data_IF_737049238140
#
_entry.id   IF_737049238140
#
_cell.length_a   1.000
_cell.length_b   1.000
_cell.length_c   1.000
_cell.angle_alpha   90.00
_cell.angle_beta   90.00
_cell.angle_gamma   90.00
#
_symmetry.space_group_name_H-M   'P 1'
#
loop_
_entity.id
_entity.type
_entity.pdbx_description
1 polymer ?
#
# COMPACT_ATOMS: atom_id res chain seq x y z
N UNK A 1 -22.66 5.66 -5.81
CA UNK A 1 -20.74 5.85 -6.05
C UNK A 1 -20.63 4.39 -4.82
N UNK A 2 -19.36 4.26 -5.85
CA UNK A 2 -18.73 2.44 -5.39
C UNK A 2 -17.55 3.15 -4.41
N UNK A 3 -17.39 3.05 -3.51
CA UNK A 3 -16.61 3.00 -1.78
C UNK A 3 -17.03 4.38 -1.09
N UNK A 4 -18.49 4.20 -1.02
CA UNK A 4 -19.12 5.20 0.35
C UNK A 4 -19.61 4.31 1.33
N UNK A 5 -19.27 4.27 2.79
CA UNK A 5 -19.65 3.55 3.85
C UNK A 5 -20.98 4.98 3.62
N UNK A 6 -21.92 5.11 3.30
CA UNK A 6 -23.41 5.62 2.65
C UNK A 6 -24.19 4.84 3.68
N UNK A 7 -24.60 3.54 4.00
CA UNK A 7 -25.96 3.04 4.32
C UNK A 7 -25.05 1.88 4.72
N UNK A 8 -25.27 1.08 6.01
CA UNK A 8 -25.07 -0.17 6.80
C UNK A 8 -26.32 -1.33 5.89
N UNK A 9 -25.80 -2.64 5.23
CA UNK A 9 -26.44 -3.98 5.06
C UNK A 9 -28.00 -3.88 5.69
N UNK A 10 -27.24 -3.95 6.94
CA UNK A 10 -28.40 -4.02 8.34
C UNK A 10 -27.86 -3.19 8.96
N UNK A 11 -29.34 -2.40 9.56
CA UNK A 11 -29.21 -1.56 10.80
C UNK A 11 -30.13 -1.79 12.13
N UNK A 12 -29.81 -1.38 13.35
CA UNK A 12 -30.38 -2.24 14.43
C UNK A 12 -30.28 -0.35 14.95
N UNK A 13 -31.29 0.07 14.89
CA UNK A 13 -31.40 1.87 15.97
C UNK A 13 -32.22 1.57 17.33
N UNK A 14 -31.95 2.07 18.17
CA UNK A 14 -32.17 2.15 19.80
C UNK A 14 -32.11 3.82 20.06
N UNK A 15 -33.40 4.07 20.01
CA UNK A 15 -33.28 5.54 20.72
C UNK A 15 -33.30 5.94 22.39
N UNK A 16 -32.60 6.71 22.81
CA UNK A 16 -33.12 7.10 24.44
C UNK A 16 -33.61 8.29 24.55
N UNK A 17 -34.42 8.17 25.26
CA UNK A 17 -35.23 9.52 25.19
C UNK A 17 -35.39 10.33 26.92
N UNK A 18 -34.68 11.63 26.75
CA UNK A 18 -35.28 12.70 27.79
C UNK A 18 -36.00 13.50 27.45
N UNK A 19 -37.20 13.61 28.54
CA UNK A 19 -38.48 13.82 27.56
C UNK A 19 -38.51 15.45 28.14
N UNK A 20 -39.03 16.27 27.03
CA UNK A 20 -39.69 18.00 27.16
C UNK A 20 -40.59 17.92 25.83
N UNK A 21 -41.53 19.00 26.64
CA UNK A 21 -42.89 18.89 25.92
C UNK A 21 -43.24 20.39 24.56
N UNK A 22 -42.52 20.23 23.14
CA UNK A 22 -43.39 21.33 22.11
C UNK A 22 -42.51 22.28 21.47
N UNK A 23 -42.13 22.57 20.51
CA UNK A 23 -42.20 23.19 19.42
C UNK A 23 -42.83 22.73 17.80
N UNK A 24 -44.03 23.97 17.86
CA UNK A 24 -44.64 23.46 17.04
C UNK A 24 -43.79 23.68 15.33
N UNK A 25 -42.77 24.60 15.29
CA UNK A 25 -42.05 24.48 14.15
C UNK A 25 -40.71 23.61 14.48
N UNK A 26 -40.63 22.52 15.08
CA UNK A 26 -39.82 21.80 15.74
C UNK A 26 -40.41 20.17 15.22
N UNK A 27 -39.72 19.79 14.10
CA UNK A 27 -40.56 18.24 13.68
C UNK A 27 -40.11 17.66 14.20
N UNK A 28 -39.98 17.60 15.24
CA UNK A 28 -38.95 16.37 16.53
C UNK A 28 -39.17 16.01 17.80
N UNK A 29 -40.47 16.10 18.08
CA UNK A 29 -41.12 15.76 18.70
C UNK A 29 -40.40 13.65 19.54
N UNK A 30 -39.69 12.80 18.76
CA UNK A 30 -39.14 11.87 18.89
C UNK A 30 -37.61 11.55 18.74
N UNK A 31 -36.98 12.44 17.80
CA UNK A 31 -35.23 12.49 17.38
C UNK A 31 -34.50 13.55 17.79
N UNK A 32 -34.99 14.72 18.36
CA UNK A 32 -33.74 15.97 18.34
C UNK A 32 -33.73 16.33 20.14
N UNK A 33 -33.90 15.37 20.82
CA UNK A 33 -33.59 15.29 22.43
C UNK A 33 -33.10 14.24 22.97
N UNK A 34 -32.71 13.09 21.58
CA UNK A 34 -32.89 11.62 21.71
C UNK A 34 -31.14 11.40 21.55
N UNK A 35 -30.70 10.42 22.54
CA UNK A 35 -29.45 9.83 22.17
C UNK A 35 -29.93 8.24 21.59
N UNK A 36 -28.93 8.52 20.41
CA UNK A 36 -29.61 7.40 19.21
C UNK A 36 -28.27 6.62 18.98
N UNK A 37 -27.91 5.64 18.96
CA UNK A 37 -27.28 4.21 18.58
C UNK A 37 -27.81 3.61 17.42
N UNK A 38 -26.90 3.68 16.77
CA UNK A 38 -27.41 3.00 15.22
C UNK A 38 -25.98 2.09 15.11
N UNK A 39 -26.48 1.22 14.98
CA UNK A 39 -25.29 -0.69 14.75
C UNK A 39 -25.97 -0.95 13.27
N UNK A 40 -24.90 -1.45 12.43
CA UNK A 40 -24.41 -2.38 11.41
C UNK A 40 -23.56 -2.89 10.66
N UNK A 41 -23.95 -3.21 9.10
CA UNK A 41 -22.84 -4.28 8.83
C UNK A 41 -22.51 -3.52 7.69
N UNK A 42 -21.57 -3.74 7.27
CA UNK A 42 -21.03 -3.04 5.92
C UNK A 42 -20.30 -3.97 5.02
N UNK A 43 -20.73 -5.00 4.35
CA UNK A 43 -20.22 -5.73 3.44
C UNK A 43 -19.03 -5.18 2.44
N UNK A 44 -18.08 -6.49 2.24
CA UNK A 44 -17.20 -5.99 1.35
C UNK A 44 -17.30 -5.00 0.45
N UNK A 45 -16.55 -4.12 0.88
CA UNK A 45 -16.00 -2.44 0.20
C UNK A 45 -14.52 -2.94 -0.90
N UNK A 46 -15.23 -3.05 -2.38
CA UNK A 46 -13.80 -3.14 -3.29
C UNK A 46 -13.16 -1.61 -3.38
N UNK A 47 -12.45 -1.05 -2.43
CA UNK A 47 -11.48 0.13 -3.37
C UNK A 47 -10.76 -0.28 -4.64
N UNK A 48 -11.03 0.56 -5.88
CA UNK A 48 -10.39 0.75 -7.00
C UNK A 48 -10.33 1.85 -6.98
N UNK A 49 -8.90 2.38 -7.37
CA UNK A 49 -8.76 3.24 -7.88
C UNK A 49 -6.75 3.23 -8.11
N UNK A 50 -6.50 4.34 -9.11
CA UNK A 50 -5.40 4.31 -9.59
C UNK A 50 -4.04 5.05 -8.46
N UNK A 51 -3.30 3.82 -7.99
CA UNK A 51 -2.39 4.35 -6.62
C UNK A 51 -1.23 4.42 -7.72
N UNK A 52 -0.69 5.63 -7.45
CA UNK A 52 0.78 6.50 -7.60
C UNK A 52 1.65 5.94 -6.96
N UNK A 53 3.12 5.65 -7.36
CA UNK A 53 4.29 5.45 -6.41
C UNK A 53 4.33 6.84 -6.08
N UNK A 54 4.91 6.90 -4.66
CA UNK A 54 5.04 7.79 -4.08
C UNK A 54 7.23 7.87 -3.67
N UNK A 55 7.80 8.30 -4.63
CA UNK A 55 9.44 8.51 -4.60
C UNK A 55 9.58 9.32 -5.00
N UNK A 56 11.39 9.29 -4.68
CA UNK A 56 11.60 10.60 -5.19
C UNK A 56 12.30 10.73 -6.56
N UNK A 57 12.56 11.58 -7.23
CA UNK A 57 13.48 11.79 -8.41
C UNK A 57 14.28 10.78 -9.38
N UNK A 58 15.11 10.98 -7.74
CA UNK A 58 16.62 10.03 -7.90
C UNK A 58 16.47 9.15 -7.07
N UNK A 59 17.32 7.89 -7.48
CA UNK A 59 17.37 6.88 -6.56
C UNK A 59 18.87 6.49 -6.33
N UNK A 60 18.90 6.48 -5.29
CA UNK A 60 20.76 7.02 -4.51
C UNK A 60 21.09 5.68 -4.03
N UNK A 61 22.18 5.16 -3.93
CA UNK A 61 22.79 4.19 -3.52
C UNK A 61 23.29 3.21 -4.94
N UNK A 62 23.13 3.41 -5.89
CA UNK A 62 23.04 2.14 -6.50
C UNK A 62 24.71 2.56 -7.58
N UNK A 63 25.07 1.62 -7.81
CA UNK A 63 26.47 1.52 -9.02
C UNK A 63 25.89 2.06 -10.21
N UNK A 64 27.52 2.72 -10.60
CA UNK A 64 26.95 2.57 -12.33
C UNK A 64 26.53 1.64 -12.99
N UNK A 65 25.33 2.03 -14.00
CA UNK A 65 25.38 1.13 -15.05
C UNK A 65 25.82 0.61 -16.13
N UNK A 66 26.38 -0.85 -16.08
CA UNK A 66 26.94 -1.21 -17.03
C UNK A 66 26.78 -0.94 -18.57
N UNK A 67 28.55 -0.82 -18.99
CA UNK A 67 28.07 0.35 -20.54
C UNK A 67 28.75 -1.13 -21.71
N UNK A 68 29.74 -1.63 -21.31
CA UNK A 68 30.14 -2.67 -21.91
C UNK A 68 30.19 -4.29 -21.29
N UNK A 69 30.89 -4.70 -22.28
CA UNK A 69 31.32 -6.59 -21.86
C UNK A 69 32.55 -6.74 -20.92
N UNK A 70 33.13 -5.88 -20.31
CA UNK A 70 34.04 -6.01 -19.57
C UNK A 70 33.91 -5.95 -18.19
N UNK A 71 33.84 -7.26 -17.11
CA UNK A 71 33.70 -7.27 -15.78
C UNK A 71 34.23 -6.03 -15.26
N UNK A 72 33.74 -4.75 -14.26
CA UNK A 72 34.07 -4.26 -13.53
C UNK A 72 33.47 -4.34 -12.02
N UNK A 73 34.16 -3.17 -11.05
CA UNK A 73 33.65 -2.62 -9.62
C UNK A 73 32.72 -1.99 -9.75
N UNK A 74 31.35 -2.16 -8.60
CA UNK A 74 30.38 -1.07 -8.69
C UNK A 74 30.13 -0.55 -7.21
N UNK A 75 31.29 -0.24 -6.78
CA UNK A 75 31.44 0.09 -5.02
C UNK A 75 31.12 1.77 -4.80
N UNK A 76 31.59 2.48 -5.71
CA UNK A 76 30.59 3.59 -5.64
C UNK A 76 29.56 3.76 -5.90
N UNK A 77 29.04 4.90 -5.28
CA UNK A 77 27.09 4.80 -5.24
C UNK A 77 27.57 6.48 -6.48
N UNK A 78 26.45 6.48 -6.98
CA UNK A 78 25.82 7.17 -8.26
C UNK A 78 24.50 7.23 -8.02
N UNK A 79 24.25 8.49 -8.07
CA UNK A 79 22.88 8.81 -8.04
C UNK A 79 21.86 8.79 -9.83
N UNK A 80 21.00 8.13 -9.46
CA UNK A 80 19.98 7.69 -11.06
C UNK A 80 18.56 7.81 -11.03
N UNK A 81 17.86 8.25 -12.40
CA UNK A 81 16.66 8.57 -12.19
C UNK A 81 16.03 7.11 -11.50
N UNK A 82 15.07 7.50 -10.65
CA UNK A 82 14.38 6.30 -9.68
C UNK A 82 13.66 5.68 -10.81
N UNK A 83 13.62 4.54 -11.22
CA UNK A 83 12.28 4.23 -12.59
C UNK A 83 11.56 4.06 -11.89
N UNK A 84 11.07 3.95 -10.35
CA UNK A 84 9.37 3.87 -9.96
C UNK A 84 8.95 5.43 -10.03
N UNK A 85 9.53 6.25 -10.23
CA UNK A 85 8.99 7.84 -10.85
C UNK A 85 7.82 8.05 -11.02
N UNK A 86 6.93 8.62 -11.05
CA UNK A 86 5.97 9.09 -12.14
C UNK A 86 5.33 7.52 -12.34
N UNK A 87 5.88 6.25 -11.74
CA UNK A 87 4.88 4.42 -11.87
C UNK A 87 3.44 5.07 -11.29
N UNK A 88 2.43 4.32 -11.99
CA UNK A 88 1.13 3.73 -11.24
C UNK A 88 1.32 2.52 -10.86
N UNK A 89 0.29 1.57 -10.00
CA UNK A 89 -0.20 0.57 -10.10
C UNK A 89 -0.81 0.36 -11.20
N UNK A 90 -0.95 -1.38 -11.84
CA UNK A 90 -1.61 -1.80 -12.66
C UNK A 90 -3.29 -2.07 -12.19
N UNK A 91 -3.34 -3.06 -11.14
CA UNK A 91 -4.07 -3.32 -10.17
C UNK A 91 -3.82 -2.72 -9.04
N UNK A 92 -5.16 -2.71 -7.94
CA UNK A 92 -5.15 -2.20 -6.92
C UNK A 92 -6.44 -2.61 -6.12
N UNK A 93 -6.95 -3.75 -5.85
CA UNK A 93 -7.90 -4.06 -4.57
C UNK A 93 -7.68 -4.05 -3.66
N UNK A 94 -8.77 -3.44 -2.53
CA UNK A 94 -8.20 -3.25 -0.97
C UNK A 94 -9.72 -3.72 -0.36
N UNK A 95 -10.11 -4.60 -0.03
CA UNK A 95 -11.25 -5.11 0.80
C UNK A 95 -11.06 -5.03 1.67
N UNK A 96 -12.83 -4.55 2.78
CA UNK A 96 -12.74 -4.30 3.86
C UNK A 96 -14.53 -4.87 4.32
N UNK A 97 -14.66 -5.51 4.77
CA UNK A 97 -15.37 -6.09 5.91
C UNK A 97 -15.76 -5.54 7.31
N UNK A 98 -16.72 -4.25 7.90
CA UNK A 98 -16.84 -3.77 9.10
C UNK A 98 -18.48 -3.64 9.45
N UNK A 99 -18.12 -3.90 10.75
CA UNK A 99 -19.66 -3.40 11.34
C UNK A 99 -19.40 -1.79 12.02
N UNK A 100 -20.49 -1.19 12.18
CA UNK A 100 -20.83 0.23 12.16
C UNK A 100 -21.02 0.66 13.52
N UNK A 101 -20.90 1.74 14.46
CA UNK A 101 -21.57 2.09 15.34
C UNK A 101 -21.42 3.56 15.17
N UNK A 102 -22.40 4.11 14.94
CA UNK A 102 -22.90 5.43 15.22
C UNK A 102 -23.62 5.83 16.78
N UNK A 103 -23.21 6.82 17.11
CA UNK A 103 -23.88 7.78 18.13
C UNK A 103 -24.12 9.32 17.72
N UNK A 104 -25.41 9.25 18.09
CA UNK A 104 -26.15 10.83 17.70
C UNK A 104 -26.60 11.50 19.00
N UNK A 105 -25.05 12.65 18.86
CA UNK A 105 -25.46 13.42 19.97
C UNK A 105 -26.11 14.54 19.58
N UNK A 106 -27.06 15.16 19.93
CA UNK A 106 -27.23 16.07 19.91
C UNK A 106 -28.11 16.53 18.20
N UNK A 107 -29.30 16.92 18.17
CA UNK A 107 -29.70 16.85 17.02
C UNK A 107 -29.10 16.57 15.71
N UNK A 108 -28.33 17.29 15.73
CA UNK A 108 -27.77 17.17 14.23
C UNK A 108 -25.89 16.88 14.29
N UNK A 109 -25.52 15.61 14.99
CA UNK A 109 -24.27 15.63 15.05
C UNK A 109 -23.94 14.00 15.43
N UNK A 110 -23.29 12.99 14.26
CA UNK A 110 -22.83 11.72 14.67
C UNK A 110 -21.84 11.82 14.96
N UNK A 111 -21.31 11.00 16.08
CA UNK A 111 -19.67 10.61 15.98
C UNK A 111 -20.08 8.77 15.68
N UNK A 112 -19.47 8.10 14.58
CA UNK A 112 -19.66 7.03 14.13
C UNK A 112 -17.68 6.28 14.18
N UNK A 113 -18.30 4.98 14.15
CA UNK A 113 -16.51 4.18 14.06
C UNK A 113 -17.06 3.15 13.31
N UNK A 114 -16.32 2.49 12.60
CA UNK A 114 -16.28 1.06 12.26
C UNK A 114 -14.80 0.24 12.77
N UNK A 115 -15.39 -1.03 12.35
CA UNK A 115 -14.72 -1.98 13.02
C UNK A 115 -14.79 -3.20 12.40
N UNK A 116 -13.54 -4.16 12.15
CA UNK A 116 -13.50 -4.83 10.88
C UNK A 116 -12.27 -5.58 10.79
N UNK A 117 -12.48 -6.10 9.34
CA UNK A 117 -10.40 -6.49 8.90
C UNK A 117 -10.44 -5.99 7.40
N UNK A 118 -9.77 -6.09 6.88
CA UNK A 118 -9.03 -5.85 5.20
C UNK A 118 -8.36 -6.45 5.10
N UNK A 119 -8.01 -6.70 3.76
CA UNK A 119 -6.93 -7.27 3.37
C UNK A 119 -7.12 -6.94 1.48
N UNK A 120 -5.84 -7.08 1.06
CA UNK A 120 -5.57 -6.23 -0.56
C UNK A 120 -5.15 -7.06 -1.13
N UNK A 121 -5.11 -6.85 -2.41
CA UNK A 121 -4.63 -7.57 -3.81
C UNK A 121 -3.51 -5.95 -4.35
N UNK A 122 -2.30 -6.19 -4.78
CA UNK A 122 -1.49 -5.06 -5.59
C UNK A 122 -0.76 -6.15 -6.77
N UNK A 123 -0.79 -5.55 -8.06
CA UNK A 123 -0.09 -5.72 -9.19
C UNK A 123 -0.08 -4.44 -10.21
N UNK A 124 1.64 -4.60 -10.52
CA UNK A 124 2.31 -3.58 -11.55
C UNK A 124 3.87 -3.97 -11.76
N UNK A 125 3.95 -3.55 -12.97
CA UNK A 125 5.27 -3.91 -13.85
C UNK A 125 6.05 -3.15 -12.26
N UNK A 126 7.54 -4.44 -12.24
CA UNK A 126 8.59 -4.20 -11.44
C UNK A 126 9.13 -3.15 -11.14
N UNK A 127 9.01 -2.14 -12.28
CA UNK A 127 9.63 -1.13 -12.55
C UNK A 127 9.06 -0.13 -11.28
N UNK A 128 7.83 0.04 -11.07
CA UNK A 128 6.97 0.81 -9.72
C UNK A 128 7.16 0.14 -8.38
N UNK A 129 7.95 -0.89 -8.22
CA UNK A 129 8.82 -1.35 -6.81
C UNK A 129 10.59 -1.79 -7.18
N UNK A 130 11.13 -0.42 -7.73
CA UNK A 130 12.27 -0.49 -8.00
C UNK A 130 12.58 -2.27 -7.56
N UNK A 131 12.59 -2.95 -8.52
CA UNK A 131 13.28 -3.99 -8.67
C UNK A 131 14.60 -3.78 -9.32
N UNK A 132 15.73 -4.30 -8.39
CA UNK A 132 17.16 -3.99 -8.99
C UNK A 132 17.88 -5.21 -8.61
N UNK A 133 18.97 -5.34 -9.57
CA UNK A 133 19.97 -6.33 -9.56
C UNK A 133 21.51 -5.68 -9.99
N UNK A 134 21.94 -7.00 -9.48
CA UNK A 134 23.77 -6.83 -9.88
C UNK A 134 24.34 -7.57 -10.67
N UNK A 135 25.02 -7.28 -11.73
CA UNK A 135 25.56 -8.10 -13.36
C UNK A 135 27.32 -7.53 -13.37
N UNK A 136 27.43 -8.52 -13.86
CA UNK A 136 28.86 -7.65 -14.87
C UNK A 136 29.93 -7.57 -13.89
N UNK A 137 30.17 -8.23 -12.68
CA UNK A 137 31.12 -8.21 -11.59
C UNK A 137 32.17 -8.50 -11.74
N UNK A 138 33.17 -7.92 -11.34
CA UNK A 138 34.64 -8.46 -11.17
C UNK A 138 34.89 -9.86 -10.17
N UNK A 139 35.82 -10.81 -10.63
CA UNK A 139 35.98 -11.80 -9.31
C UNK A 139 35.79 -12.93 -9.33
N UNK A 140 36.26 -14.01 -8.43
CA UNK A 140 35.95 -15.03 -8.54
C UNK A 140 35.29 -15.62 -7.07
N UNK A 141 35.76 -15.01 -6.05
CA UNK A 141 35.12 -15.17 -4.81
C UNK A 141 33.87 -14.90 -4.62
N UNK A 142 33.08 -15.26 -3.41
CA UNK A 142 31.82 -14.24 -2.59
C UNK A 142 31.94 -13.21 -2.23
N UNK A 143 32.94 -13.48 -1.11
CA UNK A 143 33.66 -12.08 -0.16
C UNK A 143 34.16 -11.25 -0.57
N UNK A 144 34.95 -11.39 -1.58
CA UNK A 144 35.69 -10.18 -2.25
C UNK A 144 34.89 -9.71 -4.00
N UNK A 145 34.00 -10.51 -4.25
CA UNK A 145 33.30 -9.97 -5.36
C UNK A 145 31.94 -9.14 -5.03
N UNK A 146 31.05 -9.71 -4.38
CA UNK A 146 29.45 -8.96 -3.83
C UNK A 146 29.78 -8.25 -2.36
N UNK A 147 30.34 -8.39 -1.46
CA UNK A 147 29.93 -8.13 -0.03
C UNK A 147 29.55 -6.82 -0.21
N UNK A 148 30.32 -5.95 -1.48
CA UNK A 148 30.47 -4.43 -1.09
C UNK A 148 30.24 -3.69 -2.52
N UNK A 149 29.58 -4.53 -3.36
CA UNK A 149 28.83 -4.09 -4.45
C UNK A 149 27.30 -3.52 -4.90
N UNK A 150 27.83 -2.45 -4.81
CA UNK A 150 25.99 -1.73 -5.48
C UNK A 150 25.39 -2.21 -6.66
N UNK A 151 23.74 -2.53 -6.52
CA UNK A 151 23.50 -3.05 -7.59
C UNK A 151 23.39 -1.87 -8.67
N UNK A 152 23.38 -2.20 -9.93
CA UNK A 152 23.52 -1.63 -11.09
C UNK A 152 22.60 -1.71 -11.99
N UNK A 153 21.52 -2.63 -11.77
CA UNK A 153 20.37 -2.50 -12.78
C UNK A 153 19.12 -2.19 -12.52
N UNK A 154 18.52 -1.67 -12.77
CA UNK A 154 16.89 -1.56 -12.96
C UNK A 154 16.09 -2.67 -13.72
N UNK A 155 15.42 -3.89 -13.03
CA UNK A 155 14.73 -4.81 -13.92
C UNK A 155 13.39 -4.10 -14.07
N UNK A 156 12.79 -3.48 -15.31
CA UNK A 156 11.70 -2.94 -16.14
C UNK A 156 10.77 -4.30 -16.31
N UNK A 157 11.55 -4.94 -16.92
CA UNK A 157 10.44 -5.76 -17.73
C UNK A 157 10.09 -6.97 -16.83
N UNK A 158 9.07 -6.77 -15.99
CA UNK A 158 8.69 -7.71 -15.20
C UNK A 158 6.95 -7.08 -15.06
N UNK A 159 6.54 -8.14 -13.88
CA UNK A 159 5.15 -8.06 -13.30
C UNK A 159 5.41 -8.09 -11.62
N UNK A 160 5.16 -7.38 -10.76
CA UNK A 160 5.32 -7.92 -9.21
C UNK A 160 3.77 -7.65 -9.20
N UNK A 161 3.57 -8.96 -8.31
CA UNK A 161 1.81 -9.08 -7.56
C UNK A 161 2.22 -9.33 -5.92
N UNK A 162 1.44 -8.87 -5.23
CA UNK A 162 1.44 -9.48 -3.80
C UNK A 162 0.00 -9.10 -3.39
N UNK A 163 -0.16 -10.15 -2.05
CA UNK A 163 -1.07 -10.21 -1.60
C UNK A 163 -0.99 -10.07 -0.03
N UNK A 164 -2.07 -9.66 0.65
CA UNK A 164 -1.80 -9.27 2.21
C UNK A 164 -2.54 -10.16 3.35
N UNK A 165 -2.66 -10.39 3.92
CA UNK A 165 -3.57 -11.39 5.18
C UNK A 165 -4.15 -10.06 5.49
N UNK A 166 -5.42 -10.90 5.88
CA UNK A 166 -6.55 -10.28 6.90
C UNK A 166 -6.29 -9.92 8.64
N UNK A 167 -6.20 -8.58 8.59
CA UNK A 167 -6.05 -7.59 9.49
C UNK A 167 -7.22 -7.16 10.02
N UNK A 168 -7.38 -6.65 11.31
CA UNK A 168 -8.45 -5.63 11.71
C UNK A 168 -7.79 -4.42 11.32
N UNK A 169 -9.33 -4.03 11.07
CA UNK A 169 -9.11 -2.39 10.61
C UNK A 169 -10.01 -1.58 11.32
N UNK A 170 -10.02 -0.10 11.29
CA UNK A 170 -11.14 0.36 12.63
C UNK A 170 -11.17 2.06 11.45
N UNK A 171 -12.39 2.23 11.68
CA UNK A 171 -12.18 4.01 11.21
C UNK A 171 -13.22 4.39 12.33
N UNK A 172 -12.77 6.01 12.48
CA UNK A 172 -13.24 6.65 13.23
C UNK A 172 -13.46 8.24 12.37
N UNK A 173 -15.01 8.41 12.62
CA UNK A 173 -16.09 9.97 11.68
C UNK A 173 -17.06 10.95 12.55
N UNK A 174 -17.00 12.07 11.99
CA UNK A 174 -17.92 12.25 12.29
C UNK A 174 -18.58 13.10 11.20
N UNK A 175 -20.22 13.64 11.38
CA UNK A 175 -20.97 13.98 10.64
C UNK A 175 -21.78 14.98 11.24
N UNK A 176 -22.28 16.41 10.55
CA UNK A 176 -23.34 16.76 11.08
C UNK A 176 -23.27 18.38 9.96
N UNK A 177 -24.66 18.84 10.90
CA UNK A 177 -25.42 20.03 10.29
C UNK A 177 -24.45 21.36 10.62
N UNK A 178 -23.87 22.38 9.53
CA UNK A 178 -23.03 23.21 9.48
C UNK A 178 -23.50 24.00 9.62
N UNK A 179 -25.09 23.94 8.94
CA UNK A 179 -25.74 25.23 8.78
C UNK A 179 -27.30 24.93 8.47
N UNK A 180 -27.95 25.68 8.91
CA UNK A 180 -29.15 25.35 8.71
C UNK A 180 -30.38 26.89 8.16
N UNK A 181 -30.82 26.77 6.65
CA UNK A 181 -31.84 28.25 7.06
C UNK A 181 -33.33 27.62 6.41
N UNK A 182 -34.64 27.70 6.98
CA UNK A 182 -35.28 27.27 6.57
C UNK A 182 -35.22 26.13 6.21
N UNK A 183 -35.90 25.26 5.02
CA UNK A 183 -35.71 23.87 4.43
C UNK A 183 -34.42 23.51 3.88
N UNK A 184 -33.29 24.54 3.75
CA UNK A 184 -31.74 24.31 3.37
C UNK A 184 -31.21 23.73 4.45
N UNK A 185 -30.10 22.41 4.49
CA UNK A 185 -29.06 21.82 5.16
C UNK A 185 -28.01 21.77 4.46
N UNK A 186 -26.82 22.32 5.08
CA UNK A 186 -25.31 21.87 4.64
C UNK A 186 -24.66 21.25 5.78
N UNK A 187 -24.57 20.22 5.34
CA UNK A 187 -23.58 19.19 5.99
C UNK A 187 -22.58 18.63 5.65
N UNK A 188 -21.62 18.67 6.51
CA UNK A 188 -20.25 17.76 6.51
C UNK A 188 -20.05 16.46 7.30
N UNK A 189 -19.27 15.82 6.69
CA UNK A 189 -18.70 14.70 7.22
C UNK A 189 -17.07 14.83 7.06
N UNK A 190 -16.35 13.82 8.34
CA UNK A 190 -15.01 13.49 8.09
C UNK A 190 -15.23 11.98 8.82
N UNK A 191 -14.04 11.50 7.84
CA UNK A 191 -13.24 10.03 8.40
C UNK A 191 -12.54 9.81 8.10
N UNK A 192 -11.42 8.85 9.39
CA UNK A 192 -10.24 8.78 8.91
C UNK A 192 -10.34 6.73 9.41
N UNK A 193 -9.21 6.16 8.45
CA UNK A 193 -9.32 4.83 8.49
C UNK A 193 -8.56 4.17 8.69
N UNK A 194 -7.74 3.20 9.44
CA UNK A 194 -6.44 2.51 9.28
C UNK A 194 -6.53 1.15 9.24
N UNK A 195 -5.36 0.61 8.46
CA UNK A 195 -5.15 -0.93 8.87
C UNK A 195 -3.65 -1.25 8.86
N UNK A 196 -3.39 -2.26 8.98
CA UNK A 196 -1.83 -2.72 9.08
C UNK A 196 -1.53 -4.33 8.72
N UNK A 197 -2.48 -4.50 7.33
CA UNK A 197 -2.46 -5.98 6.94
C UNK A 197 -0.52 -6.20 6.33
N UNK A 198 -0.01 -7.77 6.83
CA UNK A 198 1.19 -7.88 6.53
C UNK A 198 1.00 -8.25 5.02
N UNK A 199 2.22 -8.90 4.32
CA UNK A 199 2.60 -9.03 2.80
C UNK A 199 2.44 -10.70 3.24
N UNK A 200 1.45 -11.53 2.72
CA UNK A 200 1.35 -12.87 2.90
C UNK A 200 1.99 -13.48 2.11
N UNK A 201 2.05 -13.12 0.24
CA UNK A 201 2.70 -13.83 -0.46
C UNK A 201 3.26 -12.23 -1.69
N UNK A 202 4.15 -12.93 -1.93
CA UNK A 202 4.77 -11.62 -2.71
C UNK A 202 5.46 -12.39 -4.02
N UNK A 203 4.95 -12.42 -5.56
CA UNK A 203 5.63 -13.04 -6.63
C UNK A 203 6.22 -11.79 -7.63
N UNK A 204 7.03 -12.30 -8.10
CA UNK A 204 7.93 -11.23 -9.03
C UNK A 204 8.10 -12.59 -10.63
N UNK A 205 7.27 -11.78 -11.90
CA UNK A 205 7.85 -12.69 -12.85
C UNK A 205 8.43 -11.72 -13.57
N UNK A 206 9.65 -11.88 -13.08
CA UNK A 206 10.95 -10.92 -13.43
C UNK A 206 11.63 -12.09 -14.48
N UNK A 207 12.62 -11.97 -14.95
CA UNK A 207 14.02 -12.54 -15.16
C UNK A 207 14.89 -12.94 -13.88
N UNK A 208 14.35 -12.15 -12.81
CA UNK A 208 15.21 -12.79 -11.53
C UNK A 208 14.21 -14.04 -11.06
N UNK A 209 13.26 -14.14 -11.39
CA UNK A 209 11.59 -15.01 -11.03
C UNK A 209 11.78 -15.45 -9.52
N UNK A 210 11.13 -14.82 -8.82
CA UNK A 210 10.66 -15.46 -7.43
C UNK A 210 9.42 -15.52 -6.58
N UNK A 211 9.14 -16.40 -5.64
CA UNK A 211 7.89 -16.30 -4.64
C UNK A 211 8.39 -16.02 -3.35
N UNK A 212 7.70 -15.58 -2.48
CA UNK A 212 8.42 -15.35 -1.25
C UNK A 212 6.95 -15.57 -0.01
N UNK A 213 6.87 -16.64 0.69
CA UNK A 213 5.68 -16.61 1.63
C UNK A 213 6.38 -15.78 2.98
N UNK A 214 5.22 -14.96 3.61
CA UNK A 214 5.25 -14.24 4.56
C UNK A 214 6.84 -13.39 4.67
N UNK A 215 7.12 -12.82 2.85
CA UNK A 215 7.79 -11.84 3.25
C UNK A 215 8.67 -10.80 3.99
N UNK A 216 9.77 -10.68 4.70
CA UNK A 216 10.71 -10.35 5.16
C UNK A 216 11.50 -9.89 4.23
N UNK A 217 11.95 -8.36 5.11
CA UNK A 217 13.03 -7.67 4.11
C UNK A 217 13.32 -6.54 5.60
N UNK A 218 14.27 -5.43 5.07
CA UNK A 218 15.48 -5.05 5.62
C UNK A 218 14.20 -3.48 5.48
N UNK A 219 14.33 -2.53 6.80
CA UNK A 219 13.58 -1.46 6.89
C UNK A 219 15.09 -0.24 7.34
N UNK A 220 14.61 0.81 7.24
CA UNK A 220 15.11 1.87 7.58
C UNK A 220 16.56 1.90 7.17
N UNK A 221 18.01 2.86 7.60
CA UNK A 221 19.09 2.31 7.50
C UNK A 221 19.71 0.97 7.13
N UNK A 222 19.33 -0.23 7.57
CA UNK A 222 19.53 -1.27 6.97
C UNK A 222 18.61 -2.05 5.65
N UNK A 223 18.14 -1.15 5.32
CA UNK A 223 17.50 -1.24 3.48
C UNK A 223 18.26 -0.86 2.65
N UNK A 224 19.03 0.28 3.49
CA UNK A 224 20.48 0.84 2.28
C UNK A 224 21.79 -0.20 1.80
N UNK A 225 21.75 -0.06 0.56
CA UNK A 225 22.75 -0.86 -0.38
C UNK A 225 24.19 -0.59 0.17
N UNK A 226 24.96 -1.43 0.13
CA UNK A 226 25.01 -2.84 -0.41
C UNK A 226 23.59 -3.80 0.95
N UNK A 227 23.13 -4.66 0.51
CA UNK A 227 22.64 -5.60 1.14
C UNK A 227 23.44 -7.04 1.79
N UNK A 228 23.29 -7.04 2.83
CA UNK A 228 23.90 -8.01 3.93
C UNK A 228 24.18 -9.09 2.44
N UNK A 229 25.51 -10.03 2.92
CA UNK A 229 25.54 -11.41 2.12
C UNK A 229 24.36 -12.40 2.17
N UNK A 230 23.97 -12.46 3.64
CA UNK A 230 23.15 -12.97 3.88
C UNK A 230 21.15 -12.43 3.18
N UNK A 231 21.55 -11.99 2.83
CA UNK A 231 20.14 -11.70 2.41
C UNK A 231 19.38 -12.43 1.71
N UNK A 232 18.16 -12.78 1.96
CA UNK A 232 17.35 -13.83 1.17
C UNK A 232 17.65 -15.50 1.37
N UNK A 233 18.90 -15.57 2.45
CA UNK A 233 18.83 -16.78 3.12
C UNK A 233 18.07 -16.69 4.44
N UNK A 234 18.28 -18.06 5.43
CA UNK A 234 17.83 -18.33 6.66
C UNK A 234 18.59 -17.73 7.85
N UNK A 235 19.71 -17.42 6.68
CA UNK A 235 20.80 -16.50 8.32
C UNK A 235 20.46 -15.25 7.73
N UNK A 236 19.34 -14.77 7.42
CA UNK A 236 19.40 -13.22 7.03
C UNK A 236 18.88 -12.81 8.65
N UNK A 237 19.55 -11.93 9.09
CA UNK A 237 19.03 -11.19 10.57
C UNK A 237 18.79 -9.53 10.28
N UNK A 238 18.29 -9.58 10.97
CA UNK A 238 17.43 -7.66 10.87
C UNK A 238 16.54 -7.51 10.30
N UNK A 239 15.97 -8.33 9.61
CA UNK A 239 14.76 -8.83 8.79
C UNK A 239 13.42 -8.36 9.38
N UNK A 240 12.01 -7.55 8.98
CA UNK A 240 11.08 -7.32 9.38
C UNK A 240 10.56 -7.95 8.49
N UNK A 241 8.65 -8.24 9.05
CA UNK A 241 7.83 -8.51 8.09
C UNK A 241 7.30 -7.33 7.50
N UNK A 242 7.02 -7.67 5.97
CA UNK A 242 6.16 -6.71 5.14
C UNK A 242 4.76 -6.25 5.53
N UNK A 243 4.58 -5.21 6.06
CA UNK A 243 3.45 -4.79 6.57
C UNK A 243 3.23 -3.47 5.66
N UNK A 244 1.91 -3.52 5.20
CA UNK A 244 1.51 -2.01 4.45
C UNK A 244 0.23 -1.58 5.33
N UNK A 245 1.19 -0.08 5.85
CA UNK A 245 0.35 0.79 6.67
C UNK A 245 -0.63 1.25 5.45
N UNK A 246 -1.84 1.24 5.63
CA UNK A 246 -2.89 1.64 4.69
C UNK A 246 -3.65 2.83 5.80
N UNK A 247 -3.80 4.06 5.35
CA UNK A 247 -4.54 5.42 5.90
C UNK A 247 -4.97 6.15 4.92
N UNK A 248 -6.98 6.11 5.06
CA UNK A 248 -7.17 7.06 4.68
C UNK A 248 -8.18 8.27 5.37
N UNK A 249 -8.03 9.35 4.62
CA UNK A 249 -8.89 10.58 4.82
C UNK A 249 -10.22 10.62 4.11
N UNK A 250 -11.29 11.02 4.61
CA UNK A 250 -12.51 11.65 3.74
C UNK A 250 -12.90 12.53 4.31
N UNK A 251 -13.26 13.11 3.32
CA UNK A 251 -14.39 14.76 3.78
C UNK A 251 -14.98 14.68 2.64
N UNK A 252 -16.42 15.13 3.38
CA UNK A 252 -17.73 15.40 2.32
C UNK A 252 -18.32 16.23 2.81
N UNK A 253 -18.88 17.56 2.16
CA UNK A 253 -19.66 18.38 2.28
C UNK A 253 -21.22 18.15 1.02
N UNK A 254 -21.94 18.41 1.94
CA UNK A 254 -23.38 18.26 0.84
C UNK A 254 -23.87 19.34 1.23
N UNK A 255 -24.61 19.73 -0.06
CA UNK A 255 -26.03 20.58 0.79
C UNK A 255 -27.36 19.91 0.15
N UNK A 256 -28.48 19.91 1.11
CA UNK A 256 -29.98 19.39 0.52
C UNK A 256 -31.41 20.29 0.92
N UNK A 257 -32.19 20.36 0.00
CA UNK A 257 -33.26 21.38 0.79
C UNK A 257 -34.15 20.36 0.70
N UNK A 258 -35.10 20.83 1.43
CA UNK A 258 -36.57 19.72 1.66
C UNK A 258 -37.67 20.51 0.95
N UNK A 259 -38.89 19.91 -0.16
CA UNK A 259 -39.44 20.43 -0.88
C UNK A 259 -40.85 19.46 -1.06
N UNK A 260 -41.05 19.50 0.51
CA UNK A 260 -42.47 18.60 1.02
C UNK A 260 -42.23 17.19 1.06
N UNK A 261 -42.33 16.83 -0.24
CA UNK A 261 -42.12 15.34 -0.36
C UNK A 261 -40.51 14.72 -0.74
N UNK A 262 -39.69 15.68 -1.53
CA UNK A 262 -38.55 15.36 -2.35
C UNK A 262 -37.42 16.54 -1.57
N UNK A 263 -36.35 15.56 -1.14
CA UNK A 263 -35.59 16.60 -0.58
C UNK A 263 -34.16 16.06 -1.44
N UNK A 264 -33.80 17.00 -2.60
CA UNK A 264 -32.56 17.25 -3.40
C UNK A 264 -31.45 17.21 -2.96
N UNK A 265 -30.51 16.65 -2.94
CA UNK A 265 -29.26 16.42 -2.36
C UNK A 265 -27.84 16.83 -3.64
N UNK A 266 -27.36 17.98 -3.21
CA UNK A 266 -25.80 17.48 -3.89
C UNK A 266 -24.46 17.43 -3.15
N UNK A 267 -23.80 17.09 -3.01
CA UNK A 267 -22.27 16.71 -2.23
C UNK A 267 -20.96 16.64 -3.07
N UNK A 268 -20.13 17.44 -2.24
CA UNK A 268 -18.83 17.00 -3.04
C UNK A 268 -17.98 15.65 -1.87
N UNK A 269 -17.37 14.79 -2.28
CA UNK A 269 -16.43 13.97 -1.33
C UNK A 269 -15.08 13.95 -1.78
N UNK A 270 -14.14 14.52 -0.75
CA UNK A 270 -12.70 14.27 -0.90
C UNK A 270 -12.06 13.07 -0.45
N UNK A 271 -11.16 12.17 -0.83
CA UNK A 271 -10.19 11.11 -0.43
C UNK A 271 -9.00 11.14 -0.85
N UNK A 272 -8.27 10.66 0.49
CA UNK A 272 -7.11 10.87 0.06
C UNK A 272 -6.25 9.08 0.94
N UNK A 273 -5.84 8.34 0.39
CA UNK A 273 -5.24 6.90 0.84
C UNK A 273 -3.95 6.77 0.20
N UNK A 274 -3.32 6.41 1.42
CA UNK A 274 -1.95 5.93 1.59
C UNK A 274 -2.09 5.34 1.88
N UNK A 275 -0.88 4.39 1.36
CA UNK A 275 -0.43 2.97 1.62
C UNK A 275 1.21 2.90 1.33
N UNK A 276 1.67 2.34 2.58
CA UNK A 276 3.14 2.51 3.23
C UNK A 276 4.06 1.52 3.60
N UNK A 277 4.79 0.83 3.05
CA UNK A 277 5.64 -0.18 3.75
C UNK A 277 6.64 -0.17 4.37
N UNK A 278 7.25 1.18 4.79
CA UNK A 278 7.98 1.84 4.87
C UNK A 278 9.23 1.63 3.94
N UNK A 279 9.18 1.87 3.47
CA UNK A 279 10.24 1.50 1.92
C UNK A 279 11.02 -0.04 1.92
N UNK A 280 10.58 -1.05 2.85
CA UNK A 280 11.06 -2.24 3.13
C UNK A 280 11.44 -3.20 1.61
N UNK A 281 12.74 -3.53 1.83
CA UNK A 281 13.61 -3.88 0.55
C UNK A 281 13.60 -5.33 0.76
N UNK A 282 12.85 -6.07 0.06
CA UNK A 282 13.40 -7.68 0.11
C UNK A 282 14.13 -8.29 -0.99
N UNK A 283 15.26 -9.09 -0.69
CA UNK A 283 15.90 -9.69 -1.32
C UNK A 283 15.03 -10.71 -1.63
N UNK A 284 16.13 -11.16 -2.84
CA UNK A 284 15.35 -12.59 -3.59
C UNK A 284 15.58 -13.94 -2.97
N UNK A 285 15.13 -14.92 -2.88
CA UNK A 285 15.53 -15.86 -1.74
C UNK A 285 16.36 -16.76 -2.66
N UNK A 286 17.79 -17.00 -1.21
CA UNK A 286 18.62 -18.13 -1.73
C UNK A 286 19.08 -18.95 -1.17
N UNK A 287 19.74 -20.01 -0.48
CA UNK A 287 20.36 -20.81 -0.19
C UNK A 287 21.78 -20.45 0.47
N UNK A 288 22.15 -20.99 1.78
CA UNK A 288 23.26 -19.96 2.42
C UNK A 288 24.31 -20.41 1.76
N UNK A 289 24.42 -21.97 1.45
CA UNK A 289 25.22 -22.87 1.01
C UNK A 289 24.68 -23.23 -0.23
N UNK A 290 25.78 -23.46 -1.69
CA UNK A 290 25.28 -24.00 -2.77
C UNK A 290 24.96 -24.99 -3.34
N UNK A 291 23.89 -25.60 -3.42
CA UNK A 291 23.45 -27.07 -3.99
C UNK A 291 23.66 -27.35 -5.53
N UNK A 292 24.55 -28.38 -5.91
CA UNK A 292 25.43 -28.13 -7.34
C UNK A 292 25.61 -26.99 -8.13
N UNK A 293 26.18 -25.89 -7.12
CA UNK A 293 26.52 -24.89 -7.79
C UNK A 293 25.33 -23.77 -7.77
N UNK A 294 24.40 -24.28 -7.38
CA UNK A 294 23.59 -22.93 -7.73
C UNK A 294 22.90 -22.75 -6.07
N UNK A 295 22.57 -21.36 -6.15
CA UNK A 295 22.16 -20.53 -4.57
C UNK A 295 21.10 -20.22 -4.92
N UNK A 296 20.19 -20.06 -6.27
CA UNK A 296 18.69 -19.76 -6.17
C UNK A 296 18.15 -21.16 -7.41
N UNK A 297 17.09 -21.25 -6.67
CA UNK A 297 16.44 -22.15 -7.85
C UNK A 297 15.81 -21.73 -9.06
N UNK A 298 15.72 -20.56 -9.14
CA UNK A 298 15.44 -20.28 -10.59
C UNK A 298 16.91 -19.46 -11.17
N UNK A 299 16.87 -20.22 -12.53
CA UNK A 299 17.73 -19.91 -13.82
C UNK A 299 18.11 -18.87 -13.39
N UNK A 300 19.55 -18.63 -12.92
CA UNK A 300 20.20 -17.25 -13.31
C UNK A 300 20.65 -17.24 -14.88
N UNK A 301 19.99 -16.10 -15.41
CA UNK A 301 20.22 -15.97 -16.84
C UNK A 301 21.65 -15.56 -16.81
N UNK A 302 22.41 -16.20 -18.27
CA UNK A 302 24.02 -16.06 -18.54
C UNK A 302 23.37 -15.34 -19.90
N UNK A 303 24.80 -14.54 -19.95
CA UNK A 303 24.35 -13.59 -21.07
C UNK A 303 24.73 -15.02 -22.29
N UNK A 304 25.30 -13.99 -23.25
CA UNK A 304 25.59 -14.47 -24.61
C UNK A 304 26.96 -15.13 -24.91
N UNK A 305 27.56 -15.16 -23.32
CA UNK A 305 28.91 -15.61 -23.82
C UNK A 305 28.65 -17.57 -23.93
N UNK A 306 29.31 -17.53 -24.48
CA UNK A 306 29.54 -19.08 -25.08
C UNK A 306 30.30 -19.90 -24.05
N UNK A 307 31.23 -19.57 -23.45
CA UNK A 307 31.58 -20.28 -22.60
C UNK A 307 31.53 -18.98 -21.11
N UNK A 308 31.34 -19.98 -19.69
CA UNK A 308 31.82 -19.28 -18.57
C UNK A 308 33.01 -18.66 -18.39
N UNK A 309 33.54 -17.30 -17.47
CA UNK A 309 34.02 -16.67 -17.28
C UNK A 309 34.40 -17.27 -15.92
N UNK A 310 35.76 -18.18 -16.13
CA UNK A 310 36.60 -18.73 -14.79
C UNK A 310 37.02 -17.29 -14.17
N UNK A 311 37.34 -16.47 -15.09
CA UNK A 311 38.32 -15.45 -14.01
C UNK A 311 37.47 -14.92 -13.51
N UNK A 312 35.84 -14.49 -14.07
CA UNK A 312 35.15 -13.49 -13.25
C UNK A 312 33.61 -14.31 -13.55
N UNK A 313 34.04 -15.29 -12.23
CA UNK A 313 32.42 -16.06 -12.49
C UNK A 313 30.85 -15.23 -12.27
N UNK A 314 31.55 -14.14 -12.19
CA UNK A 314 29.95 -13.38 -11.79
C UNK A 314 29.67 -12.35 -12.90
N UNK A 315 30.54 -11.97 -14.01
CA UNK A 315 30.37 -11.25 -14.89
C UNK A 315 28.96 -11.49 -15.76
N UNK A 316 28.69 -12.94 -15.76
CA UNK A 316 28.03 -13.30 -16.55
C UNK A 316 26.32 -13.39 -15.98
N UNK A 317 25.81 -13.24 -14.98
CA UNK A 317 25.03 -13.92 -14.14
C UNK A 317 24.50 -12.79 -13.41
N UNK A 318 22.89 -12.93 -13.49
CA UNK A 318 22.42 -11.91 -12.44
C UNK A 318 22.41 -12.30 -11.16
N UNK A 319 23.38 -11.70 -10.32
CA UNK A 319 23.47 -12.10 -8.71
C UNK A 319 22.66 -11.44 -7.79
N UNK A 320 22.59 -10.51 -6.98
CA UNK A 320 21.88 -10.41 -6.05
C UNK A 320 20.67 -9.24 -6.35
N UNK A 321 19.41 -9.54 -6.91
CA UNK A 321 18.02 -9.25 -6.85
C UNK A 321 17.54 -8.63 -5.61
N UNK A 322 16.98 -7.83 -5.65
CA UNK A 322 15.60 -7.27 -4.44
C UNK A 322 14.81 -5.89 -4.60
N UNK A 323 13.73 -6.16 -4.36
CA UNK A 323 12.34 -5.26 -4.57
C UNK A 323 12.29 -4.34 -3.18
N UNK A 324 12.24 -2.95 -3.62
CA UNK A 324 11.26 -2.00 -2.48
C UNK A 324 10.04 -2.08 -2.80
N UNK A 325 9.17 -2.46 -1.69
CA UNK A 325 7.54 -1.94 -1.74
C UNK A 325 7.77 -0.74 -1.73
N UNK A 326 7.33 0.17 -2.71
CA UNK A 326 7.60 1.81 -2.06
C UNK A 326 6.10 2.23 -1.46
N UNK A 327 6.34 3.36 -0.96
CA UNK A 327 5.19 4.48 -0.71
C UNK A 327 4.06 4.43 -1.59
N UNK A 328 2.90 4.85 -1.96
CA UNK A 328 1.40 4.37 -2.52
C UNK A 328 0.23 5.48 -2.15
N UNK A 329 0.12 6.37 -2.79
CA UNK A 329 -0.47 7.65 -2.48
C UNK A 329 -1.82 7.57 -3.55
N UNK A 330 -2.87 7.97 -3.35
CA UNK A 330 -4.08 8.15 -4.35
C UNK A 330 -4.96 8.90 -3.78
N UNK A 331 -6.28 10.05 -4.76
CA UNK A 331 -6.42 11.58 -4.58
C UNK A 331 -7.43 11.43 -5.38
N UNK A 332 -8.96 11.40 -4.62
CA UNK A 332 -10.03 11.18 -5.23
C UNK A 332 -10.52 12.84 -5.41
N UNK A 333 -11.64 13.53 -5.65
CA UNK A 333 -12.16 14.31 -5.67
C UNK A 333 -13.77 13.64 -6.53
N UNK A 334 -14.79 13.31 -5.87
CA UNK A 334 -15.92 13.16 -6.52
C UNK A 334 -16.30 14.58 -6.50
N UNK A 335 -17.03 15.57 -7.50
CA UNK A 335 -18.24 15.60 -7.35
C UNK A 335 -19.61 15.12 -8.07
N UNK A 336 -20.35 14.98 -7.59
CA UNK A 336 -21.45 14.71 -8.38
C UNK A 336 -22.09 16.22 -9.03
#
# INVERSE_FOLDING_TARGET
PVGNPAEPSLLIDGTMWEGASGDPCDPCSTWCDAISIRAGYYGDYVFDRVLKVDVNKTFSGMGKAPTGNTAEDFKIAEDRPNIAYGRHLQDAEWFTNAAFLALNIWDRFDIFCTLGASNGYFKASSAAFNLVGLIGVKGTSVDAALNTQLPNVGITQGVVEFYTDTTFSWSVGARGALWECGCATLGAEFQYAQSNPKIEMLNVSSPAQFVVHKPRGYKGTSSNFPLPLTAGTDQATDTKSAIIKYHEWQVGLALSYRLNMLVPYIGVNWSRATFDADTIRIAQPKLATAVMNLTTWNPTLAGSAGQLDNSNKWSDNLQIASIQINKMKSRKACGV
#
